data_IF_011399088692
#
_entry.id   IF_011399088692
#
_cell.length_a   1.000
_cell.length_b   1.000
_cell.length_c   1.000
_cell.angle_alpha   90.00
_cell.angle_beta   90.00
_cell.angle_gamma   90.00
#
_symmetry.space_group_name_H-M   'P 1'
#
loop_
_entity.id
_entity.type
_entity.pdbx_description
1 polymer ?
#
# COMPACT_ATOMS: atom_id res chain seq x y z
N UNK A 1 -20.96 -5.87 3.09
CA UNK A 1 -20.40 -7.41 3.56
C UNK A 1 -19.49 -7.51 2.34
N UNK A 2 -20.06 -8.34 1.46
CA UNK A 2 -18.99 -8.84 0.40
C UNK A 2 -17.50 -8.44 -0.28
N UNK A 3 -17.68 -6.85 -0.33
CA UNK A 3 -16.36 -6.16 -0.99
C UNK A 3 -15.74 -6.16 0.20
N UNK A 4 -15.67 -5.56 1.67
CA UNK A 4 -14.51 -5.56 2.54
C UNK A 4 -14.01 -6.76 2.58
N UNK A 5 -14.77 -8.21 2.93
CA UNK A 5 -14.40 -9.25 3.04
C UNK A 5 -13.15 -9.65 1.95
N UNK A 6 -13.57 -9.45 0.39
CA UNK A 6 -12.33 -9.44 -0.95
C UNK A 6 -11.45 -8.57 -0.58
N UNK A 7 -11.13 -7.03 0.06
CA UNK A 7 -10.40 -6.15 0.28
C UNK A 7 -9.87 -6.64 1.55
N UNK A 8 -10.43 -7.45 2.61
CA UNK A 8 -9.32 -8.02 3.85
C UNK A 8 -8.81 -9.46 3.29
N UNK A 9 -9.64 -9.86 2.33
CA UNK A 9 -8.43 -10.98 1.77
C UNK A 9 -7.29 -10.96 1.15
N UNK A 10 -7.00 -9.59 -0.10
CA UNK A 10 -6.23 -9.35 -0.77
C UNK A 10 -5.65 -9.07 -0.02
N UNK A 11 -5.66 -7.97 1.00
CA UNK A 11 -4.53 -7.53 1.79
C UNK A 11 -3.84 -8.50 3.14
N UNK A 12 -4.82 -9.57 3.06
CA UNK A 12 -4.38 -10.56 3.88
C UNK A 12 -3.30 -11.94 3.23
N UNK A 13 -3.67 -12.03 1.67
CA UNK A 13 -2.69 -13.32 1.87
C UNK A 13 -2.00 -12.50 0.56
N UNK A 14 -2.01 -11.09 0.19
CA UNK A 14 -1.01 -10.62 -0.98
C UNK A 14 -0.12 -9.73 -0.32
N UNK A 15 -0.49 -8.95 0.64
CA UNK A 15 0.40 -7.93 0.84
C UNK A 15 1.76 -8.03 1.78
N UNK A 16 1.47 -9.51 2.53
CA UNK A 16 2.62 -10.19 3.82
C UNK A 16 3.29 -10.56 2.38
N UNK A 17 3.17 -10.89 1.09
CA UNK A 17 4.34 -11.19 0.40
C UNK A 17 5.78 -10.29 0.18
N UNK A 18 5.22 -8.77 -0.13
CA UNK A 18 6.36 -7.60 0.04
C UNK A 18 7.15 -7.68 1.35
N UNK A 19 6.31 -7.86 2.59
CA UNK A 19 7.28 -8.19 3.73
C UNK A 19 7.92 -8.68 4.01
N UNK A 20 7.42 -10.44 3.49
CA UNK A 20 8.36 -11.58 3.32
C UNK A 20 9.94 -11.10 2.41
N UNK A 21 9.72 -10.38 1.21
CA UNK A 21 10.83 -9.51 0.09
C UNK A 21 11.83 -8.77 1.08
N UNK A 22 10.59 -8.12 2.22
CA UNK A 22 11.56 -7.38 2.94
C UNK A 22 12.10 -8.12 3.87
N UNK A 23 11.86 -8.86 4.44
CA UNK A 23 12.63 -9.68 5.17
C UNK A 23 13.83 -10.47 4.56
N UNK A 24 13.63 -10.87 3.56
CA UNK A 24 14.18 -11.87 2.23
C UNK A 24 15.83 -11.18 2.09
N UNK A 25 15.68 -10.24 1.80
CA UNK A 25 16.20 -8.87 1.64
C UNK A 25 17.28 -7.81 2.33
N UNK A 26 16.59 -8.10 3.43
CA UNK A 26 17.28 -7.54 4.96
C UNK A 26 16.84 -6.25 4.85
N UNK A 27 16.05 -5.76 4.28
CA UNK A 27 15.22 -4.51 4.45
C UNK A 27 14.65 -3.99 5.51
N UNK A 28 13.72 -5.19 6.09
CA UNK A 28 13.17 -5.16 7.45
C UNK A 28 13.86 -6.55 8.06
N UNK A 29 13.63 -6.27 9.94
CA UNK A 29 13.69 -7.17 10.61
C UNK A 29 12.47 -7.66 11.86
N UNK A 30 12.19 -8.37 12.45
CA UNK A 30 11.26 -8.78 13.40
C UNK A 30 11.90 -9.21 14.76
N UNK A 31 11.67 -8.90 15.65
CA UNK A 31 12.71 -9.44 17.01
C UNK A 31 12.11 -10.81 16.89
N UNK A 32 12.52 -11.71 17.33
CA UNK A 32 13.01 -13.19 18.15
C UNK A 32 11.50 -13.07 19.43
N UNK A 33 10.51 -13.67 19.61
CA UNK A 33 9.08 -13.69 20.73
C UNK A 33 8.16 -13.30 20.37
N UNK A 34 7.69 -13.24 19.02
CA UNK A 34 6.30 -13.68 18.43
C UNK A 34 6.09 -15.11 18.64
N UNK A 35 4.60 -15.20 18.61
CA UNK A 35 4.24 -16.94 19.00
C UNK A 35 4.74 -17.71 17.70
N UNK A 36 4.34 -17.51 16.54
CA UNK A 36 4.44 -18.00 14.96
C UNK A 36 5.34 -17.30 13.91
N UNK A 37 6.19 -17.58 13.38
CA UNK A 37 6.59 -16.97 11.86
C UNK A 37 6.43 -17.63 10.58
N UNK A 38 5.66 -17.33 9.65
CA UNK A 38 5.76 -17.97 8.71
C UNK A 38 6.74 -16.83 7.56
N UNK A 39 7.70 -17.49 6.76
CA UNK A 39 8.73 -17.00 5.99
C UNK A 39 9.22 -15.91 6.93
N UNK A 40 9.80 -15.69 7.69
CA UNK A 40 10.49 -14.80 8.05
C UNK A 40 9.61 -13.60 9.32
N UNK A 41 8.38 -13.05 9.07
CA UNK A 41 7.68 -12.64 9.38
C UNK A 41 6.38 -13.22 10.55
N UNK A 42 5.66 -12.50 11.36
CA UNK A 42 4.90 -12.83 12.35
C UNK A 42 3.62 -13.20 11.73
N UNK A 43 3.11 -13.88 12.39
CA UNK A 43 1.35 -14.55 12.08
C UNK A 43 0.88 -13.46 12.02
N UNK A 44 0.79 -12.07 12.97
CA UNK A 44 -0.06 -11.36 13.09
C UNK A 44 -0.31 -10.14 11.86
N UNK A 45 1.17 -9.96 11.01
CA UNK A 45 1.23 -9.33 9.83
C UNK A 45 -0.04 -9.43 9.06
N UNK A 46 -0.36 -10.93 8.83
CA UNK A 46 -1.53 -11.37 7.62
C UNK A 46 -2.81 -10.34 8.35
N UNK A 47 -3.12 -10.51 8.99
CA UNK A 47 -4.47 -9.87 9.32
C UNK A 47 -4.20 -8.25 9.38
N UNK A 48 -2.98 -7.77 10.07
CA UNK A 48 -2.18 -6.69 10.28
C UNK A 48 -2.78 -5.81 8.38
N UNK A 49 -2.11 -6.22 7.51
CA UNK A 49 -2.55 -6.42 6.41
C UNK A 49 -3.70 -6.51 5.53
N UNK A 50 -4.16 -6.97 6.17
CA UNK A 50 -6.08 -7.04 5.97
C UNK A 50 -6.68 -6.14 6.53
N UNK A 51 -6.45 -5.89 7.31
CA UNK A 51 -7.63 -4.27 8.09
C UNK A 51 -6.74 -3.39 7.64
N UNK A 52 -5.39 -2.94 7.52
CA UNK A 52 -4.71 -2.12 6.95
C UNK A 52 -5.30 -1.54 5.11
N UNK A 53 -5.63 -2.79 4.32
CA UNK A 53 -6.18 -2.48 2.94
C UNK A 53 -7.75 -2.00 3.48
N UNK A 54 -8.19 -2.43 4.49
CA UNK A 54 -10.11 -1.86 4.17
C UNK A 54 -10.27 -0.44 5.19
N UNK A 55 -9.35 -0.05 5.68
CA UNK A 55 -8.62 1.03 6.14
C UNK A 55 -8.50 2.16 5.03
N UNK A 56 -7.33 1.95 4.24
CA UNK A 56 -7.24 2.73 3.45
C UNK A 56 -7.87 2.91 2.54
N UNK A 57 -8.49 1.65 1.51
CA UNK A 57 -9.29 1.71 0.78
C UNK A 57 -9.96 2.41 0.67
N UNK A 58 -11.28 1.86 1.94
CA UNK A 58 -12.28 2.70 2.74
C UNK A 58 -12.41 3.91 2.82
N UNK A 59 -11.34 4.45 3.69
CA UNK A 59 -10.96 6.25 3.85
C UNK A 59 -10.78 6.37 2.54
N UNK A 60 -10.07 6.28 1.77
CA UNK A 60 -10.20 6.95 0.14
C UNK A 60 -11.28 7.26 -0.59
N UNK A 61 -12.12 6.14 -0.54
CA UNK A 61 -13.27 6.52 -1.38
C UNK A 61 -14.36 6.78 -0.03
N UNK A 62 -14.30 7.02 1.01
CA UNK A 62 -15.03 7.99 2.11
C UNK A 62 -14.57 9.90 1.54
N UNK A 63 -13.41 9.86 1.68
CA UNK A 63 -12.92 11.62 1.32
C UNK A 63 -13.56 11.54 -0.02
N UNK A 64 -12.91 10.94 -0.99
CA UNK A 64 -13.87 11.10 -2.31
C UNK A 64 -15.47 11.41 -2.75
N UNK A 65 -15.93 11.05 -1.93
CA UNK A 65 -17.37 11.17 -2.34
C UNK A 65 -18.13 11.52 -1.11
N UNK A 66 -17.25 11.68 -0.09
CA UNK A 66 -17.94 12.72 0.78
C UNK A 66 -17.65 13.94 1.34
N UNK A 67 -16.49 14.19 1.13
CA UNK A 67 -15.70 15.54 1.32
C UNK A 67 -15.41 16.07 0.26
N UNK A 68 -14.81 15.42 -0.68
CA UNK A 68 -14.04 16.13 -2.00
C UNK A 68 -15.16 15.89 -2.95
N UNK A 69 -16.90 15.20 -2.90
CA UNK A 69 -17.37 15.19 -3.74
C UNK A 69 -17.37 14.73 -4.98
N UNK A 70 -16.56 13.70 -5.66
CA UNK A 70 -15.53 13.82 -6.60
C UNK A 70 -16.89 13.03 -7.59
N UNK A 71 -16.79 13.39 -8.91
CA UNK A 71 -18.03 12.85 -9.97
C UNK A 71 -17.14 11.86 -11.08
N UNK A 72 -15.92 12.17 -11.32
CA UNK A 72 -15.16 11.78 -12.20
C UNK A 72 -14.69 10.48 -11.77
N UNK A 73 -15.09 9.86 -13.19
CA UNK A 73 -14.81 7.92 -13.12
C UNK A 73 -13.76 7.83 -13.68
N UNK A 74 -11.92 7.30 -12.88
CA UNK A 74 -10.84 7.58 -12.96
C UNK A 74 -11.00 6.12 -14.15
N UNK A 75 -10.23 6.10 -14.58
CA UNK A 75 -9.85 5.08 -15.68
C UNK A 75 -9.21 3.75 -14.39
N UNK A 76 -8.86 3.73 -13.80
CA UNK A 76 -8.53 2.30 -12.92
C UNK A 76 -9.32 1.59 -12.29
N UNK A 77 -11.06 2.76 -12.26
CA UNK A 77 -11.82 2.17 -11.89
C UNK A 77 -13.02 1.49 -13.05
N UNK A 78 -12.80 1.49 -13.89
CA UNK A 78 -13.25 1.68 -15.16
C UNK A 78 -14.18 -0.04 -15.51
N UNK A 79 -13.27 -0.77 -15.43
CA UNK A 79 -13.07 -2.51 -15.75
C UNK A 79 -11.94 -2.94 -14.99
N UNK A 80 -12.77 -4.65 -14.76
CA UNK A 80 -11.51 -5.10 -13.97
C UNK A 80 -9.94 -5.42 -14.25
N UNK A 81 -9.80 -5.43 -15.85
CA UNK A 81 -8.40 -5.06 -15.92
C UNK A 81 -7.57 -4.23 -15.83
N UNK A 82 -8.04 -3.17 -15.29
CA UNK A 82 -7.31 -1.64 -14.98
C UNK A 82 -7.16 -1.71 -13.69
N UNK A 83 -8.56 -2.37 -12.73
CA UNK A 83 -8.42 -2.62 -11.47
C UNK A 83 -7.09 -3.26 -11.03
N UNK A 84 -7.28 -4.88 -11.64
CA UNK A 84 -5.98 -5.33 -11.88
C UNK A 84 -4.87 -5.32 -11.89
N UNK A 85 -4.69 -4.49 -12.57
CA UNK A 85 -3.38 -3.97 -13.39
C UNK A 85 -2.89 -3.23 -11.90
N UNK A 86 -4.22 -1.96 -11.53
CA UNK A 86 -3.45 -1.34 -10.34
C UNK A 86 -2.79 -1.83 -9.10
N UNK A 87 -3.83 -3.06 -8.72
CA UNK A 87 -3.38 -3.53 -7.68
C UNK A 87 -1.50 -4.29 -7.76
N UNK A 88 -2.02 -4.85 -9.22
CA UNK A 88 -0.26 -4.93 -9.67
C UNK A 88 0.71 -4.17 -9.40
N UNK A 89 0.51 -3.19 -10.25
CA UNK A 89 1.39 -2.09 -9.90
C UNK A 89 1.74 -1.40 -8.67
N UNK A 90 0.77 -1.64 -7.61
CA UNK A 90 1.28 -1.66 -6.22
C UNK A 90 2.31 -2.59 -5.20
N UNK A 91 1.69 -3.76 -5.83
CA UNK A 91 2.61 -5.45 -5.25
C UNK A 91 4.27 -4.89 -6.07
N UNK A 92 4.00 -4.63 -7.17
CA UNK A 92 5.26 -4.61 -7.82
C UNK A 92 6.24 -3.86 -7.46
N UNK A 93 5.63 -2.03 -7.17
CA UNK A 93 6.29 -0.97 -6.25
C UNK A 93 6.91 -1.66 -5.05
N UNK A 94 5.62 -2.53 -3.98
CA UNK A 94 6.44 -2.87 -3.30
C UNK A 94 6.92 -3.75 -3.07
N UNK A 95 7.29 -4.88 -3.88
CA UNK A 95 8.16 -6.33 -4.03
C UNK A 95 9.71 -5.04 -4.06
N UNK A 96 9.25 -4.40 -5.28
CA UNK A 96 10.69 -3.21 -6.01
C UNK A 96 11.35 -2.88 -4.81
N UNK A 97 10.77 -2.70 -3.78
CA UNK A 97 11.08 -1.57 -2.65
C UNK A 97 12.43 -2.13 -1.89
N UNK A 98 12.14 -3.67 -1.32
CA UNK A 98 13.09 -4.55 -0.76
C UNK A 98 14.26 -5.03 -1.82
N UNK A 99 13.91 -5.42 -3.11
CA UNK A 99 14.98 -5.50 -4.09
C UNK A 99 15.82 -4.68 -4.21
N UNK A 100 15.29 -3.16 -4.20
CA UNK A 100 16.17 -2.34 -4.40
C UNK A 100 17.46 -2.00 -3.05
N UNK A 101 16.83 -2.41 -2.19
CA UNK A 101 17.87 -2.23 -1.09
C UNK A 101 19.41 -2.27 -1.56
N UNK A 102 19.96 -1.31 -1.84
CA UNK A 102 21.68 -1.01 -1.26
C UNK A 102 21.73 -0.24 -3.06
N UNK A 103 21.38 0.24 -3.56
CA UNK A 103 21.04 1.31 -4.40
C UNK A 103 21.49 2.64 -3.69
N UNK A 104 21.56 3.58 -4.38
CA UNK A 104 21.79 4.82 -3.65
C UNK A 104 20.03 5.57 -3.78
N UNK A 105 20.04 6.05 -2.71
CA UNK A 105 18.52 6.79 -2.16
C UNK A 105 18.10 7.13 -3.34
N UNK A 106 18.13 8.15 -3.84
CA UNK A 106 17.93 9.14 -4.51
C UNK A 106 17.05 8.18 -5.75
N UNK A 107 18.17 7.23 -6.26
CA UNK A 107 17.41 5.90 -7.28
C UNK A 107 16.28 5.15 -6.98
N UNK A 108 16.19 4.78 -6.09
CA UNK A 108 15.12 4.15 -5.30
C UNK A 108 13.81 5.30 -5.38
N UNK A 109 13.74 6.35 -4.62
CA UNK A 109 12.65 7.25 -5.05
C UNK A 109 12.28 7.70 -6.36
N UNK A 110 13.55 7.51 -7.24
CA UNK A 110 13.13 8.04 -8.52
C UNK A 110 12.35 6.62 -9.26
N UNK A 111 12.44 5.54 -9.17
CA UNK A 111 12.21 4.42 -9.23
C UNK A 111 10.69 3.87 -8.58
N UNK A 112 10.65 4.31 -7.57
CA UNK A 112 9.26 4.05 -6.50
C UNK A 112 8.32 5.10 -7.07
N UNK A 113 8.81 6.45 -6.87
CA UNK A 113 8.22 7.78 -6.71
C UNK A 113 7.85 7.50 -8.48
N UNK A 114 8.61 7.21 -9.69
CA UNK A 114 8.49 7.16 -10.76
C UNK A 114 7.12 6.18 -11.38
N UNK A 115 7.07 5.01 -10.34
CA UNK A 115 6.14 3.79 -11.03
C UNK A 115 4.89 4.28 -10.49
N UNK A 116 4.59 5.08 -8.74
CA UNK A 116 3.53 5.76 -8.67
C UNK A 116 2.87 7.16 -9.53
N UNK A 117 3.70 8.28 -10.04
CA UNK A 117 3.63 9.07 -11.09
C UNK A 117 2.53 8.34 -12.42
N UNK A 118 3.43 7.15 -12.68
CA UNK A 118 2.96 6.54 -13.89
C UNK A 118 1.88 5.73 -13.55
N UNK A 119 1.74 5.39 -12.46
CA UNK A 119 -0.02 4.63 -11.97
C UNK A 119 -0.77 6.00 -11.68
N UNK A 120 -0.77 7.22 -11.00
CA UNK A 120 -1.21 8.42 -11.32
C UNK A 120 -1.64 8.43 -12.46
N UNK A 121 -0.72 8.82 -13.82
CA UNK A 121 -0.87 9.26 -15.08
C UNK A 121 -2.08 8.70 -15.85
N UNK A 122 -1.93 7.23 -15.74
CA UNK A 122 -2.61 6.39 -16.70
C UNK A 122 -3.97 5.81 -15.82
N UNK A 123 -3.86 5.42 -14.31
CA UNK A 123 -4.95 4.89 -14.02
C UNK A 123 -5.78 5.80 -13.08
N UNK A 124 -5.01 6.85 -12.62
CA UNK A 124 -6.03 7.96 -11.89
C UNK A 124 -6.43 9.36 -12.25
N UNK A 125 -5.38 9.42 -12.75
CA UNK A 125 -6.01 11.10 -13.56
C UNK A 125 -6.45 11.68 -12.87
N UNK A 126 -6.37 12.47 -11.33
CA UNK A 126 -7.47 13.21 -10.84
C UNK A 126 -6.23 14.25 -10.14
N UNK A 127 -6.23 15.52 -9.24
CA UNK A 127 -5.33 16.00 -8.44
C UNK A 127 -6.18 15.18 -6.91
N UNK A 128 -7.73 15.16 -7.12
CA UNK A 128 -8.10 14.37 -5.79
C UNK A 128 -7.23 12.93 -5.05
N UNK A 129 -7.04 12.29 -6.07
CA UNK A 129 -6.44 10.68 -6.09
C UNK A 129 -5.02 11.02 -5.27
N UNK A 130 -4.36 12.53 -5.61
CA UNK A 130 -2.64 12.56 -5.12
C UNK A 130 -3.25 12.96 -3.82
N UNK A 131 -4.22 14.13 -3.43
CA UNK A 131 -4.54 14.76 -2.20
C UNK A 131 -5.14 13.54 -1.42
N UNK A 132 -5.84 12.56 -1.67
CA UNK A 132 -6.34 11.60 -0.88
C UNK A 132 -5.24 10.58 -0.38
N UNK A 133 -4.22 9.71 -1.38
CA UNK A 133 -3.35 9.07 -1.04
C UNK A 133 -2.52 9.89 -0.17
N UNK A 134 -2.26 11.13 -0.11
CA UNK A 134 -1.24 11.62 0.81
C UNK A 134 -1.82 10.67 2.70
N UNK A 135 -3.21 10.83 2.58
CA UNK A 135 -3.35 10.20 3.41
C UNK A 135 -3.28 9.07 4.44
N UNK A 136 -2.90 8.03 3.19
CA UNK A 136 -2.06 6.40 3.75
C UNK A 136 -0.78 7.01 3.74
N UNK A 137 -0.04 8.01 2.87
CA UNK A 137 0.84 8.47 2.80
C UNK A 137 2.08 8.36 3.61
N UNK A 138 1.24 9.78 4.38
CA UNK A 138 1.86 10.31 5.99
C UNK A 138 1.24 9.49 7.33
N UNK A 139 0.16 8.33 7.08
CA UNK A 139 -0.84 8.11 8.37
C UNK A 139 0.25 6.57 8.24
N UNK A 140 0.15 6.19 7.03
CA UNK A 140 1.00 4.60 7.00
C UNK A 140 2.66 5.08 7.61
N UNK A 141 3.31 5.27 7.16
CA UNK A 141 4.53 5.73 7.31
C UNK A 141 4.56 6.35 9.02
N UNK A 142 3.91 7.05 9.28
CA UNK A 142 3.54 7.36 10.90
C UNK A 142 3.30 6.00 11.74
N UNK A 143 2.65 5.26 11.45
CA UNK A 143 2.28 4.21 11.69
C UNK A 143 3.43 3.74 11.95
N UNK A 144 4.47 3.14 10.83
CA UNK A 144 5.82 2.44 10.86
C UNK A 144 6.21 3.17 11.98
N UNK A 145 6.57 4.45 11.89
CA UNK A 145 7.55 5.10 12.85
C UNK A 145 7.85 4.58 13.91
N UNK A 146 6.37 4.74 14.01
CA UNK A 146 5.38 4.05 16.06
C UNK A 146 6.32 2.81 16.08
N UNK A 147 5.56 1.95 15.42
CA UNK A 147 5.99 0.51 15.36
C UNK A 147 7.49 0.18 15.95
N UNK A 148 8.40 0.95 14.76
CA UNK A 148 10.09 0.72 14.54
C UNK A 148 10.45 1.44 16.14
N UNK A 149 9.82 2.52 16.82
CA UNK A 149 9.90 2.96 17.97
C UNK A 149 9.90 2.41 18.66
N UNK A 150 9.07 1.52 19.28
CA UNK A 150 8.86 0.22 20.13
C UNK A 150 8.92 -1.03 19.73
N UNK A 151 9.93 -0.83 18.96
CA UNK A 151 10.76 -2.70 18.77
C UNK A 151 9.93 -3.15 18.42
N UNK A 152 8.84 -2.96 17.59
CA UNK A 152 7.85 -3.95 17.15
C UNK A 152 8.57 -4.85 15.64
N UNK A 153 9.22 -4.00 14.95
CA UNK A 153 10.12 -4.37 13.87
C UNK A 153 11.04 -3.75 13.53
N UNK A 154 11.99 -3.40 13.08
CA UNK A 154 12.81 -2.49 12.76
C UNK A 154 13.38 -2.51 10.57
N UNK A 155 13.75 -1.36 10.81
CA UNK A 155 14.28 -1.21 9.29
C UNK A 155 15.57 -1.63 9.59
N UNK A 156 16.44 -1.61 8.38
CA UNK A 156 18.04 -2.06 8.57
C UNK A 156 18.93 -1.60 7.56
N UNK A 157 20.12 -0.75 8.29
CA UNK A 157 20.85 0.20 7.25
C UNK A 157 20.63 -0.61 5.70
N UNK A 158 20.74 0.50 4.75
CA UNK A 158 20.60 1.62 4.58
C UNK A 158 19.29 2.61 4.99
N UNK A 159 18.13 1.99 5.30
CA UNK A 159 16.63 2.18 4.81
C UNK A 159 16.48 2.71 6.22
N UNK A 160 17.16 3.42 6.78
CA UNK A 160 16.56 4.22 8.31
C UNK A 160 16.64 5.62 8.37
N UNK A 161 16.51 6.18 6.79
CA UNK A 161 16.89 7.40 6.98
C UNK A 161 15.71 8.51 7.30
N UNK A 162 14.40 7.81 7.09
CA UNK A 162 13.35 8.57 8.02
C UNK A 162 12.90 8.00 9.17
N UNK A 163 13.59 9.00 10.45
CA UNK A 163 13.29 8.29 12.01
C UNK A 163 13.21 6.82 12.22
N UNK A 164 14.05 7.07 11.25
CA UNK A 164 14.12 4.93 11.46
C UNK A 164 13.62 3.98 11.01
N UNK A 165 12.60 4.35 9.74
CA UNK A 165 12.06 3.88 8.54
C UNK A 165 12.60 4.07 7.75
N UNK A 166 12.01 3.35 6.16
CA UNK A 166 12.71 3.82 5.07
C UNK A 166 11.90 5.17 4.48
N UNK A 167 13.39 6.34 3.97
CA UNK A 167 12.76 7.65 3.01
C UNK A 167 11.72 7.13 2.31
N UNK A 168 11.92 6.19 1.22
CA UNK A 168 10.93 5.62 0.12
C UNK A 168 9.76 4.88 0.54
N UNK A 169 9.24 4.61 1.24
CA UNK A 169 8.41 4.58 2.35
C UNK A 169 6.81 5.36 2.04
N UNK A 170 6.48 6.89 2.08
CA UNK A 170 5.53 7.62 1.94
C UNK A 170 5.55 7.02 0.12
N UNK A 171 6.05 6.82 -1.16
CA UNK A 171 5.88 6.26 -2.09
C UNK A 171 4.92 5.37 -2.07
N UNK A 172 5.11 3.88 -1.75
CA UNK A 172 4.74 2.51 -1.27
C UNK A 172 3.03 2.82 -0.88
N UNK A 173 2.60 3.55 0.43
CA UNK A 173 1.80 4.22 0.49
C UNK A 173 0.82 5.11 -0.42
N UNK A 174 1.85 6.04 -0.87
CA UNK A 174 1.12 6.79 -1.66
C UNK A 174 0.09 6.07 -3.17
N UNK A 175 1.02 4.59 -3.50
CA UNK A 175 0.64 4.07 -4.84
C UNK A 175 -0.63 2.92 -3.89
N UNK A 176 -0.37 2.86 -2.46
CA UNK A 176 -0.96 1.83 -2.08
C UNK A 176 -2.48 2.41 -1.97
N UNK A 177 -2.44 3.68 -1.77
CA UNK A 177 -3.90 4.21 -1.29
C UNK A 177 -4.61 4.92 -2.66
N UNK A 178 -3.79 4.70 -4.43
CA UNK A 178 -4.64 5.14 -5.45
C UNK A 178 -4.97 3.87 -5.76
N UNK A 179 -4.05 2.35 -5.80
CA UNK A 179 -4.69 1.25 -6.16
C UNK A 179 -5.76 0.79 -5.35
N UNK A 180 -6.04 0.79 -3.90
CA UNK A 180 -7.16 0.70 -3.28
C UNK A 180 -8.60 1.17 -3.59
N UNK A 181 -8.35 2.64 -3.45
CA UNK A 181 -9.33 3.54 -3.97
C UNK A 181 -9.38 3.45 -5.26
N UNK A 182 -9.12 2.98 -6.25
CA UNK A 182 -9.63 2.67 -7.09
C UNK A 182 -9.98 1.04 -6.89
N UNK A 183 -9.98 -0.09 -6.43
CA UNK A 183 -10.55 -1.34 -6.65
C UNK A 183 -11.66 -1.06 -6.00
N UNK A 184 -11.91 -0.21 -4.57
CA UNK A 184 -12.92 0.10 -3.87
C UNK A 184 -14.12 0.13 -4.92
N UNK A 185 -13.76 1.53 -5.60
CA UNK A 185 -14.79 2.24 -6.74
C UNK A 185 -15.35 1.40 -7.39
N UNK A 186 -14.45 0.35 -8.33
CA UNK A 186 -14.79 -0.31 -8.99
C UNK A 186 -15.79 -1.67 -8.41
N UNK A 187 -15.55 -2.01 -7.24
CA UNK A 187 -16.25 -3.18 -6.67
C UNK A 187 -17.62 -2.51 -6.35
N UNK A 188 -17.50 -1.49 -5.95
CA UNK A 188 -18.87 -0.62 -5.47
C UNK A 188 -19.69 -0.38 -6.74
N UNK A 189 -19.01 0.00 -7.49
CA UNK A 189 -20.08 0.00 -8.65
C UNK A 189 -20.54 -1.28 -9.61
N UNK A 190 -19.77 -2.11 -9.43
CA UNK A 190 -20.22 -3.64 -10.08
C UNK A 190 -21.22 -3.68 -9.13
N UNK A 191 -21.09 -4.35 -7.82
CA UNK A 191 -22.17 -4.52 -6.94
C UNK A 191 -23.22 -4.00 -7.50
N UNK A 192 -23.65 -2.37 -7.74
CA UNK A 192 -24.91 -1.72 -8.23
C UNK A 192 -25.19 -2.08 -9.23
N UNK A 193 -24.41 -2.58 -10.37
CA UNK A 193 -24.80 -2.96 -11.60
C UNK A 193 -25.77 -4.61 -11.80
N UNK A 194 -25.51 -5.15 -10.40
CA UNK A 194 -26.01 -6.30 -10.32
C UNK A 194 -27.00 -6.69 -9.22
N UNK A 195 -27.54 -5.25 -8.85
CA UNK A 195 -28.40 -5.66 -7.99
C UNK A 195 -29.78 -4.68 -8.85
#
# INVERSE_FOLDING_TARGET
>A
MKIALKVFLLGFFFAPLGDMVHVATHTTWYPSGYAYYFMGIPWWVFPFFGVSGLIVGFSGDFFDQKILKTKVIRPGEQDAKKAIIGIFSFLVAYLLSGVLKGHPIWFIHLVLGGVTFLYWFYLERTWQGILVSLGPAIGGTLVEIMLVKNGVFKYLPPDTHLFGVASWLPWAYMILGLSLGNLIRFLKRMDKIRR
#
